data_IF_832837390946
#
_entry.id   IF_832837390946
#
_cell.length_a   1.000
_cell.length_b   1.000
_cell.length_c   1.000
_cell.angle_alpha   90.00
_cell.angle_beta   90.00
_cell.angle_gamma   90.00
#
_symmetry.space_group_name_H-M   'P 1'
#
loop_
_entity.id
_entity.type
_entity.pdbx_description
1 polymer ?
#
# COMPACT_ATOMS: atom_id res chain seq x y z
N UNK A 1 -5.70 18.02 -3.25
CA UNK A 1 -5.77 16.50 -3.62
C UNK A 1 -5.83 16.68 -5.13
N UNK A 2 -4.83 15.48 -5.42
CA UNK A 2 -4.55 15.87 -6.72
C UNK A 2 -4.77 14.35 -7.33
N UNK A 3 -6.31 14.48 -7.96
CA UNK A 3 -7.28 13.33 -8.38
C UNK A 3 -6.53 12.65 -9.57
N UNK A 4 -5.91 13.67 -10.63
CA UNK A 4 -5.34 12.87 -11.91
C UNK A 4 -4.53 11.93 -10.99
N UNK A 5 -3.42 12.34 -10.33
CA UNK A 5 -2.21 11.29 -9.52
C UNK A 5 -2.94 10.53 -9.00
N UNK A 6 -3.73 10.63 -8.13
CA UNK A 6 -4.80 8.81 -7.80
C UNK A 6 -5.34 8.43 -8.45
N UNK A 7 -6.10 9.15 -9.66
CA UNK A 7 -6.80 8.43 -10.45
C UNK A 7 -5.58 7.17 -11.40
N UNK A 8 -4.52 7.91 -11.73
CA UNK A 8 -3.45 7.10 -12.67
C UNK A 8 -2.68 6.18 -11.50
N UNK A 9 -2.03 6.47 -10.40
CA UNK A 9 -2.14 5.01 -9.79
C UNK A 9 -3.26 4.28 -9.54
N UNK A 10 -4.36 4.68 -9.27
CA UNK A 10 -5.70 3.27 -8.99
C UNK A 10 -5.69 2.33 -10.10
N UNK A 11 -5.98 3.20 -11.30
CA UNK A 11 -5.85 2.83 -12.98
C UNK A 11 -4.70 1.74 -13.26
N UNK A 12 -4.09 2.23 -12.89
CA UNK A 12 -2.25 1.11 -13.18
C UNK A 12 -2.10 0.29 -12.20
N UNK A 13 -2.46 0.49 -11.02
CA UNK A 13 -2.54 -0.75 -9.70
C UNK A 13 -3.38 -1.73 -10.20
N UNK A 14 -4.69 -1.01 -10.68
CA UNK A 14 -5.89 -2.45 -10.80
C UNK A 14 -5.31 -3.04 -11.67
N UNK A 15 -4.51 -2.74 -12.90
CA UNK A 15 -4.13 -3.50 -14.31
C UNK A 15 -3.06 -4.10 -13.80
N UNK A 16 -2.12 -3.93 -13.22
CA UNK A 16 -0.97 -4.33 -12.64
C UNK A 16 -1.33 -5.38 -11.90
N UNK A 17 -2.37 -5.15 -10.85
CA UNK A 17 -2.76 -6.24 -9.86
C UNK A 17 -3.90 -7.42 -10.81
N UNK A 18 -4.41 -7.36 -11.94
CA UNK A 18 -5.29 -8.21 -12.34
C UNK A 18 -4.30 -8.97 -12.73
N UNK A 19 -3.36 -8.29 -13.66
CA UNK A 19 -2.10 -9.19 -14.73
C UNK A 19 -1.69 -10.24 -13.78
N UNK A 20 -1.54 -9.44 -12.50
CA UNK A 20 -0.35 -9.99 -10.96
C UNK A 20 -1.36 -11.48 -10.86
N UNK A 21 -2.23 -11.17 -10.55
CA UNK A 21 -3.55 -12.29 -10.06
C UNK A 21 -3.45 -13.42 -11.11
N UNK A 22 -3.68 -13.14 -12.61
CA UNK A 22 -4.09 -13.84 -13.61
C UNK A 22 -2.58 -15.01 -13.77
N UNK A 23 -1.25 -14.29 -13.54
CA UNK A 23 -0.46 -14.89 -13.93
C UNK A 23 -0.01 -15.93 -12.24
N UNK A 24 -0.28 -15.81 -11.19
CA UNK A 24 0.19 -16.36 -10.04
C UNK A 24 -0.76 -17.08 -10.01
N UNK A 25 -2.00 -17.05 -9.69
CA UNK A 25 -3.06 -17.80 -9.60
C UNK A 25 -4.16 -16.85 -9.80
N UNK A 26 -5.13 -17.85 -10.98
CA UNK A 26 -5.76 -17.07 -11.35
C UNK A 26 -7.59 -17.05 -10.80
N UNK A 27 -7.37 -18.32 -9.54
CA UNK A 27 -8.32 -19.04 -8.78
C UNK A 27 -8.33 -17.93 -7.65
N UNK A 28 -7.23 -17.17 -7.63
CA UNK A 28 -7.51 -16.03 -6.21
C UNK A 28 -8.48 -14.70 -6.88
N UNK A 29 -8.89 -14.65 -8.26
CA UNK A 29 -9.72 -13.48 -8.42
C UNK A 29 -10.89 -13.23 -8.32
N UNK A 30 -10.94 -12.28 -7.12
CA UNK A 30 -12.33 -11.80 -6.46
C UNK A 30 -12.55 -12.82 -5.84
N UNK A 31 -11.44 -13.26 -5.01
CA UNK A 31 -11.81 -14.96 -4.25
C UNK A 31 -12.67 -14.31 -2.88
N UNK A 32 -11.97 -13.62 -2.42
CA UNK A 32 -12.62 -12.24 -1.01
C UNK A 32 -13.75 -12.08 -1.00
N UNK A 33 -14.14 -11.05 -2.34
CA UNK A 33 -16.01 -10.79 -1.86
C UNK A 33 -16.58 -11.73 -2.73
N UNK A 34 -16.09 -12.51 -3.27
CA UNK A 34 -17.06 -14.20 -3.47
C UNK A 34 -17.47 -14.99 -2.57
N UNK A 35 -16.39 -15.36 -1.20
CA UNK A 35 -16.67 -16.37 -0.63
C UNK A 35 -17.22 -15.55 0.86
N UNK A 36 -16.89 -14.37 1.27
CA UNK A 36 -16.62 -13.70 2.37
C UNK A 36 -17.37 -12.14 1.61
N UNK A 37 -18.05 -12.08 1.22
CA UNK A 37 -18.58 -10.57 0.98
C UNK A 37 -18.67 -9.22 2.28
N UNK A 38 -19.59 -10.11 3.32
CA UNK A 38 -19.57 -9.40 4.80
C UNK A 38 -18.14 -9.26 5.04
N UNK A 39 -17.48 -9.78 5.16
CA UNK A 39 -15.97 -9.32 5.94
C UNK A 39 -15.09 -8.36 4.85
N UNK A 40 -15.04 -9.42 4.03
CA UNK A 40 -14.65 -8.32 2.74
C UNK A 40 -15.09 -6.13 2.94
N UNK A 41 -16.36 -6.39 3.16
CA UNK A 41 -16.98 -4.99 2.75
C UNK A 41 -16.88 -4.45 4.42
N UNK A 42 -16.35 -4.99 5.37
CA UNK A 42 -16.02 -4.44 6.37
C UNK A 42 -14.49 -4.18 6.29
N UNK A 43 -13.70 -5.22 5.81
CA UNK A 43 -12.34 -4.54 5.31
C UNK A 43 -12.30 -3.81 5.04
N UNK A 44 -12.78 -3.01 3.78
CA UNK A 44 -12.35 -2.14 2.97
C UNK A 44 -13.22 -0.95 3.55
N UNK A 45 -14.17 -1.09 4.25
CA UNK A 45 -14.53 0.28 5.32
C UNK A 45 -13.03 0.88 6.40
N UNK A 46 -13.04 -0.37 7.09
CA UNK A 46 -12.04 -0.31 8.41
C UNK A 46 -10.96 -0.45 8.01
N UNK A 47 -10.31 -0.71 7.32
CA UNK A 47 -8.94 -1.44 7.11
C UNK A 47 -7.79 0.19 6.62
N UNK A 48 -8.60 1.70 6.37
CA UNK A 48 -8.02 3.00 5.73
C UNK A 48 -8.00 3.43 7.38
N UNK A 49 -8.59 3.28 8.50
CA UNK A 49 -8.31 3.91 9.71
C UNK A 49 -7.78 2.97 10.85
N UNK A 50 -7.63 1.69 10.99
CA UNK A 50 -6.99 0.83 11.95
C UNK A 50 -5.88 0.39 11.20
N UNK A 51 -5.17 0.18 9.94
CA UNK A 51 -4.23 0.03 9.12
C UNK A 51 -3.43 0.81 8.54
N UNK A 52 -4.14 1.52 7.75
CA UNK A 52 -3.41 2.75 7.06
C UNK A 52 -2.94 3.85 7.61
N UNK A 53 -4.17 4.47 8.57
CA UNK A 53 -3.39 5.41 9.04
C UNK A 53 -2.15 5.80 10.45
N UNK A 54 -2.34 4.64 11.06
CA UNK A 54 -1.10 4.16 12.02
C UNK A 54 0.09 3.51 11.15
N UNK A 55 -0.33 3.01 10.35
CA UNK A 55 0.83 3.01 9.10
C UNK A 55 1.95 4.06 8.87
N UNK A 56 1.32 4.77 8.00
CA UNK A 56 1.50 5.83 7.66
C UNK A 56 2.04 6.98 8.52
N UNK A 57 1.58 7.50 9.68
CA UNK A 57 1.83 7.97 10.69
C UNK A 57 3.75 7.15 11.18
N UNK A 58 3.34 5.93 11.18
CA UNK A 58 4.87 5.24 11.48
C UNK A 58 6.13 5.59 10.64
N UNK A 59 5.76 5.11 8.86
CA UNK A 59 6.73 4.82 8.10
C UNK A 59 6.70 6.18 7.35
N UNK A 60 5.86 7.21 7.73
CA UNK A 60 6.08 8.66 7.18
C UNK A 60 6.34 9.40 8.23
N UNK A 61 5.75 10.06 8.93
CA UNK A 61 5.39 10.93 9.49
C UNK A 61 6.59 10.77 10.49
N UNK A 62 6.38 9.66 11.61
CA UNK A 62 8.13 9.15 12.11
C UNK A 62 9.50 9.26 11.62
N UNK A 63 9.26 8.57 10.62
CA UNK A 63 10.63 8.40 9.83
C UNK A 63 10.92 9.73 9.20
N UNK A 64 10.16 10.39 8.83
CA UNK A 64 10.73 11.21 7.96
C UNK A 64 10.88 12.98 8.83
N UNK A 65 9.56 12.77 10.18
CA UNK A 65 9.84 14.16 10.96
C UNK A 65 10.93 14.19 12.42
N UNK A 66 11.07 12.69 13.14
CA UNK A 66 11.60 12.40 14.18
C UNK A 66 12.96 11.66 13.64
N UNK A 67 13.24 11.05 12.72
CA UNK A 67 14.54 10.28 12.86
C UNK A 67 15.28 11.03 11.54
N UNK A 68 14.96 11.69 10.31
CA UNK A 68 15.60 12.13 9.74
C UNK A 68 15.22 13.79 9.41
N UNK A 69 14.78 14.32 10.39
CA UNK A 69 13.82 16.07 9.85
C UNK A 69 14.92 16.78 9.30
N UNK A 70 16.48 16.46 9.33
CA UNK A 70 17.24 17.42 8.91
C UNK A 70 18.10 17.44 7.87
N UNK A 71 17.52 15.85 7.03
CA UNK A 71 18.46 15.57 5.78
C UNK A 71 17.87 15.59 4.40
N UNK A 72 18.93 16.05 3.74
CA UNK A 72 17.78 16.77 2.22
C UNK A 72 18.45 15.51 1.22
N UNK A 73 18.53 15.04 1.24
CA UNK A 73 19.05 13.34 0.42
C UNK A 73 17.78 12.80 0.30
N UNK A 74 16.48 13.14 -0.39
CA UNK A 74 15.42 12.69 -0.85
C UNK A 74 15.35 11.69 -1.62
N UNK A 75 16.18 11.46 -2.23
CA UNK A 75 16.51 9.97 -2.70
C UNK A 75 17.24 8.52 -2.39
N UNK A 76 18.01 8.73 -1.63
CA UNK A 76 18.44 8.08 0.01
C UNK A 76 17.40 7.70 0.95
N UNK A 77 16.59 8.86 1.22
CA UNK A 77 15.18 8.70 2.61
C UNK A 77 14.71 7.72 1.98
N UNK A 78 13.87 7.88 0.90
CA UNK A 78 13.15 7.47 -0.12
C UNK A 78 13.32 5.82 -0.07
N UNK A 79 14.50 4.90 -0.23
CA UNK A 79 15.06 3.98 -0.77
C UNK A 79 14.96 3.49 0.70
N UNK A 80 15.39 4.17 1.95
CA UNK A 80 15.68 3.60 2.97
C UNK A 80 14.29 3.21 3.60
N UNK A 81 13.60 4.14 3.40
CA UNK A 81 11.98 4.03 3.59
C UNK A 81 11.17 2.96 3.07
N UNK A 82 11.58 2.57 1.52
CA UNK A 82 11.46 1.56 1.23
C UNK A 82 11.40 0.20 1.61
N UNK A 83 12.38 0.30 2.01
CA UNK A 83 13.21 -1.04 2.57
C UNK A 83 12.51 -1.19 4.09
N UNK A 84 12.29 0.17 4.97
CA UNK A 84 11.52 -0.04 6.39
C UNK A 84 10.31 -0.53 6.44
N UNK A 85 9.57 0.25 4.88
CA UNK A 85 8.40 -0.70 4.98
C UNK A 85 8.03 -1.67 4.71
N UNK A 86 8.80 -2.06 3.62
CA UNK A 86 8.55 -3.89 3.38
C UNK A 86 8.76 -5.00 4.52
N UNK A 87 10.51 -4.07 5.13
CA UNK A 87 10.41 -4.93 6.03
C UNK A 87 9.43 -5.39 7.06
N UNK A 88 8.48 -4.18 7.68
CA UNK A 88 7.46 -4.13 8.44
C UNK A 88 6.25 -5.55 7.80
N UNK A 89 6.48 -5.83 6.45
CA UNK A 89 5.77 -6.84 6.44
C UNK A 89 6.28 -8.49 6.26
N UNK A 90 7.69 -8.88 6.82
CA UNK A 90 7.86 -9.42 7.43
C UNK A 90 6.98 -10.26 8.18
N UNK A 91 6.25 -10.05 8.83
CA UNK A 91 5.19 -10.98 9.97
C UNK A 91 4.38 -11.40 9.54
N UNK A 92 3.95 -11.25 7.72
CA UNK A 92 2.99 -12.13 7.11
C UNK A 92 3.65 -13.35 6.86
N UNK A 93 4.96 -13.24 6.77
CA UNK A 93 6.14 -14.62 6.76
C UNK A 93 5.97 -15.33 4.81
N UNK A 94 5.88 -14.21 4.43
CA UNK A 94 5.55 -14.09 2.31
C UNK A 94 6.18 -13.26 1.52
N UNK A 95 6.94 -13.57 0.79
CA UNK A 95 7.49 -13.06 -0.39
C UNK A 95 6.90 -12.10 -1.12
N UNK A 96 5.59 -12.33 -1.58
CA UNK A 96 4.34 -11.48 -2.22
C UNK A 96 4.43 -10.05 -1.36
N UNK A 97 3.97 -10.09 -0.29
CA UNK A 97 3.59 -9.03 0.71
C UNK A 97 5.03 -7.90 0.67
N UNK A 98 5.99 -8.60 0.73
CA UNK A 98 7.20 -8.00 1.12
C UNK A 98 7.76 -7.34 -0.35
N UNK A 99 7.17 -8.03 -1.20
CA UNK A 99 7.59 -7.37 -2.92
C UNK A 99 6.55 -6.66 -3.55
N UNK A 100 5.55 -6.68 -3.03
CA UNK A 100 4.26 -5.57 -3.32
C UNK A 100 4.35 -4.47 -2.61
N UNK A 101 4.59 -4.19 -1.87
CA UNK A 101 4.99 -3.09 -0.46
C UNK A 101 6.55 -2.40 -0.70
N UNK A 102 7.46 -2.93 -1.09
CA UNK A 102 8.58 -2.05 -1.46
C UNK A 102 8.57 -1.66 -2.67
N UNK A 103 7.33 -2.31 -3.87
CA UNK A 103 7.10 -1.45 -4.81
C UNK A 103 6.51 0.18 -5.10
N UNK A 104 5.28 0.16 -3.70
CA UNK A 104 4.26 0.57 -3.59
C UNK A 104 5.04 2.04 -2.22
N UNK A 105 6.00 1.51 -1.60
CA UNK A 105 6.40 2.41 -1.03
C UNK A 105 7.04 3.61 -1.44
N UNK A 106 7.91 3.58 -2.07
CA UNK A 106 8.32 4.68 -3.05
C UNK A 106 7.16 5.99 -3.22
N UNK A 107 5.96 5.54 -4.03
CA UNK A 107 5.26 5.88 -4.51
C UNK A 107 4.33 6.90 -3.40
N UNK A 108 4.04 6.04 -2.22
CA UNK A 108 3.50 6.63 -0.76
C UNK A 108 4.11 7.73 -0.64
N UNK A 109 5.95 7.36 -0.16
CA UNK A 109 6.99 8.09 -0.15
C UNK A 109 6.63 9.90 -0.73
N UNK A 110 6.58 9.77 -1.69
CA UNK A 110 6.83 10.46 -3.12
C UNK A 110 5.53 11.40 -2.88
N UNK A 111 4.07 10.65 -2.46
CA UNK A 111 2.93 11.48 -2.44
C UNK A 111 2.97 12.27 -0.83
N UNK A 112 3.10 11.39 -0.23
CA UNK A 112 3.72 12.44 1.75
C UNK A 112 4.52 13.42 1.02
N UNK A 113 6.01 13.33 0.54
CA UNK A 113 6.54 14.41 0.44
C UNK A 113 6.47 15.39 -0.61
N UNK A 114 5.63 15.23 -0.99
CA UNK A 114 5.27 15.92 -2.84
C UNK A 114 3.94 16.55 -2.55
N UNK A 115 3.34 16.23 -1.76
CA UNK A 115 1.69 16.17 -2.25
C UNK A 115 1.08 16.88 -0.82
N UNK A 116 0.82 15.94 0.05
CA UNK A 116 0.24 16.08 1.49
C UNK A 116 -0.08 14.66 2.50
N UNK A 117 0.03 14.62 3.42
CA UNK A 117 -0.20 13.61 3.93
C UNK A 117 -1.48 12.69 3.85
N UNK A 118 -2.60 13.53 3.49
CA UNK A 118 -4.01 12.81 3.17
C UNK A 118 -4.09 12.35 1.82
N UNK A 119 -2.99 12.43 0.76
CA UNK A 119 -3.29 12.06 -0.44
C UNK A 119 -2.15 10.65 -0.17
N UNK A 120 -1.51 10.64 0.51
CA UNK A 120 -0.42 9.72 0.95
C UNK A 120 -1.48 8.18 1.62
N UNK A 121 -2.25 8.72 2.86
CA UNK A 121 -3.10 7.75 3.28
C UNK A 121 -4.16 7.24 1.86
N UNK A 122 -4.88 7.86 0.97
CA UNK A 122 -5.97 7.64 0.38
C UNK A 122 -5.02 7.05 -1.17
N UNK A 123 -4.04 6.87 -1.24
CA UNK A 123 -3.35 6.34 -1.98
C UNK A 123 -3.26 4.49 -1.58
N UNK A 124 -2.45 4.72 -0.27
CA UNK A 124 -2.54 3.32 0.50
C UNK A 124 -3.80 2.98 0.93
N UNK A 125 -4.70 3.32 0.99
CA UNK A 125 -6.33 2.39 1.54
C UNK A 125 -6.98 2.37 0.12
N UNK A 126 -6.53 2.95 -1.50
CA UNK A 126 -7.10 2.77 -2.65
C UNK A 126 -5.92 1.09 -3.02
N UNK A 127 -4.78 1.37 -2.62
CA UNK A 127 -3.90 -0.30 -2.63
C UNK A 127 -4.10 -1.23 -1.81
N UNK A 128 -4.48 -0.70 -0.82
CA UNK A 128 -4.68 -2.13 0.23
C UNK A 128 -6.39 -2.45 -0.32
N UNK A 129 -7.71 -1.52 -0.71
CA UNK A 129 -8.94 -2.16 -1.22
C UNK A 129 -8.88 -2.50 -2.30
N UNK A 130 -7.44 -2.57 -3.23
CA UNK A 130 -7.23 -3.23 -4.38
C UNK A 130 -6.85 -4.82 -4.48
N UNK A 131 -5.74 -4.87 -3.52
CA UNK A 131 -5.13 -5.89 -3.38
C UNK A 131 -6.17 -6.77 -2.49
N UNK A 132 -7.09 -6.57 -1.65
CA UNK A 132 -7.90 -6.89 -0.35
C UNK A 132 -9.02 -7.89 -2.12
N UNK A 133 -9.62 -6.75 -3.01
CA UNK A 133 -10.48 -7.10 -4.52
C UNK A 133 -10.06 -7.94 -4.78
N UNK A 134 -8.78 -7.69 -5.52
CA UNK A 134 -8.25 -8.83 -6.40
C UNK A 134 -8.07 -10.37 -6.34
N UNK A 135 -8.23 -10.32 -4.71
CA UNK A 135 -7.35 -11.74 -4.18
C UNK A 135 -6.30 -11.67 -3.34
N UNK A 136 -5.59 -10.62 -3.91
CA UNK A 136 -3.80 -10.83 -3.19
C UNK A 136 -3.48 -10.60 -1.90
N UNK A 137 -5.15 -10.59 -1.22
CA UNK A 137 -4.94 -10.32 0.32
C UNK A 137 -4.58 -11.07 0.93
N UNK A 138 -4.36 -12.45 0.39
CA UNK A 138 -4.20 -14.03 1.14
C UNK A 138 -2.15 -13.87 1.66
N UNK A 139 -2.08 -12.86 0.51
CA UNK A 139 -0.40 -12.38 1.20
C UNK A 139 -0.15 -11.50 2.42
N UNK A 140 -1.46 -11.17 2.69
CA UNK A 140 -1.44 -10.20 3.84
C UNK A 140 -1.83 -10.12 5.15
N UNK A 141 -2.47 -11.44 5.63
CA UNK A 141 -2.98 -11.98 6.64
C UNK A 141 -2.38 -13.50 6.97
#
# INVERSE_FOLDING_TARGET
MDWKFVLIFAVSFICLGFIYVLLIDKNLLFIFPKTNFKLWLVVVIVYPFLSVIPQEIVYRVFFFQRYFPKNNNSNFLILLNMFVFSYGHLVFNNFHSILITAIVSPIFTFAYLKKSFLTCVVLHSLGGQIIFTLGLGKYFY
#
